data_IF_088340270569
#
_entry.id   IF_088340270569
#
_cell.length_a   1.000
_cell.length_b   1.000
_cell.length_c   1.000
_cell.angle_alpha   90.00
_cell.angle_beta   90.00
_cell.angle_gamma   90.00
#
_symmetry.space_group_name_H-M   'P 1'
#
loop_
_entity.id
_entity.type
_entity.pdbx_description
1 polymer ?
#
# COMPACT_ATOMS: atom_id res chain seq x y z
N UNK A 1 -14.41 -4.05 30.76
CA UNK A 1 -13.89 -2.72 31.09
C UNK A 1 -13.01 -2.52 31.26
N UNK A 2 -11.61 -3.91 31.63
CA UNK A 2 -10.31 -3.41 31.83
C UNK A 2 -10.10 -3.04 30.69
N UNK A 3 -10.63 -3.98 29.55
CA UNK A 3 -9.56 -4.30 28.16
C UNK A 3 -9.67 -2.41 27.45
N UNK A 4 -10.86 -2.10 27.94
CA UNK A 4 -11.34 -0.19 27.54
C UNK A 4 -10.38 0.46 27.97
N UNK A 5 -10.17 0.13 28.64
CA UNK A 5 -9.06 1.13 29.32
C UNK A 5 -8.09 0.84 28.77
N UNK A 6 -7.31 -0.05 28.76
CA UNK A 6 -5.49 0.05 28.08
C UNK A 6 -5.90 0.25 26.31
N UNK A 7 -7.00 -0.12 25.90
CA UNK A 7 -6.84 0.37 24.54
C UNK A 7 -6.84 2.17 24.01
N UNK A 8 -7.12 2.91 25.07
CA UNK A 8 -7.07 4.69 24.78
C UNK A 8 -5.56 4.62 24.37
N UNK A 9 -4.71 3.75 24.87
CA UNK A 9 -3.20 4.74 24.59
C UNK A 9 -2.63 4.01 23.04
N UNK A 10 -3.21 2.55 22.97
CA UNK A 10 -3.27 2.37 21.45
C UNK A 10 -3.95 2.79 20.99
N UNK A 11 -4.85 3.09 21.10
CA UNK A 11 -5.79 4.05 19.69
C UNK A 11 -5.46 5.28 19.44
N UNK A 12 -4.16 5.71 20.21
CA UNK A 12 -3.24 6.93 19.94
C UNK A 12 -2.52 6.28 18.61
N UNK A 13 -1.54 5.68 18.90
CA UNK A 13 -0.93 5.27 17.87
C UNK A 13 -1.17 4.19 16.03
N UNK A 14 -2.41 3.86 16.86
CA UNK A 14 -3.32 3.17 15.72
C UNK A 14 -4.16 4.35 14.58
N UNK A 15 -4.24 5.29 14.95
CA UNK A 15 -5.08 6.40 15.16
C UNK A 15 -3.76 7.36 14.05
N UNK A 16 -2.60 7.48 14.57
CA UNK A 16 -1.36 8.17 13.61
C UNK A 16 -1.08 7.28 12.11
N UNK A 17 -1.19 5.67 12.38
CA UNK A 17 -1.03 4.82 11.50
C UNK A 17 -2.31 5.44 10.72
N UNK A 18 -3.56 5.35 10.66
CA UNK A 18 -4.27 5.70 10.26
C UNK A 18 -4.44 6.95 9.11
N UNK A 19 -3.91 8.07 9.92
CA UNK A 19 -3.96 8.90 9.78
C UNK A 19 -2.47 9.55 8.62
N UNK A 20 -1.44 8.61 8.65
CA UNK A 20 -0.10 8.80 7.86
C UNK A 20 -0.67 7.88 6.94
N UNK A 21 -1.18 6.77 6.62
CA UNK A 21 -1.71 5.85 5.51
C UNK A 21 -2.77 6.99 4.62
N UNK A 22 -3.90 7.83 5.00
CA UNK A 22 -4.45 8.91 4.66
C UNK A 22 -3.61 9.19 3.92
N UNK A 23 -2.73 10.47 4.87
CA UNK A 23 -1.59 11.34 3.48
C UNK A 23 -1.04 10.89 2.81
N UNK A 24 -0.65 10.15 2.65
CA UNK A 24 0.43 9.04 2.03
C UNK A 24 -0.59 8.80 -0.01
N UNK A 25 -1.65 8.62 0.93
CA UNK A 25 -2.72 7.99 -0.16
C UNK A 25 -3.13 9.30 -0.80
N UNK A 26 -3.29 10.30 -0.38
CA UNK A 26 -3.79 11.77 -1.28
C UNK A 26 -2.92 11.77 -1.89
N UNK A 27 -1.13 12.14 -1.26
CA UNK A 27 -0.07 12.48 -2.16
C UNK A 27 0.27 11.23 -3.01
N UNK A 28 0.13 10.00 -2.89
CA UNK A 28 0.23 9.00 -4.05
C UNK A 28 -0.70 9.44 -5.54
N UNK A 29 -2.08 9.99 -5.03
CA UNK A 29 -3.01 9.93 -6.28
C UNK A 29 -2.87 10.83 -6.38
N UNK A 30 -1.81 11.92 -6.01
CA UNK A 30 -1.49 13.41 -6.99
C UNK A 30 -0.32 13.23 -7.57
N UNK A 31 0.87 12.31 -7.46
CA UNK A 31 1.86 11.99 -8.01
C UNK A 31 1.14 10.35 -8.83
N UNK A 32 0.58 10.20 -9.16
CA UNK A 32 0.16 8.76 -9.70
C UNK A 32 -0.98 8.65 -10.14
N UNK A 33 -2.14 9.38 -10.28
CA UNK A 33 -3.03 9.52 -10.39
C UNK A 33 -3.21 8.97 -12.31
N UNK A 34 -3.89 8.20 -12.42
CA UNK A 34 -4.27 7.87 -14.00
C UNK A 34 -2.59 7.07 -14.81
N UNK A 35 -2.01 7.19 -13.76
CA UNK A 35 -0.39 6.88 -14.44
C UNK A 35 -0.23 5.22 -14.47
N UNK A 36 -0.77 4.28 -14.02
CA UNK A 36 -0.45 3.16 -13.89
C UNK A 36 -1.60 2.07 -15.02
N UNK A 37 -1.87 2.70 -16.17
CA UNK A 37 -2.46 2.32 -17.16
C UNK A 37 -1.78 1.35 -17.62
N UNK A 38 -2.04 0.08 -17.94
CA UNK A 38 -1.32 -0.71 -19.30
C UNK A 38 -1.93 -1.37 -20.14
N UNK A 39 -1.66 -1.56 -21.06
CA UNK A 39 -2.07 -2.08 -22.20
C UNK A 39 -1.29 -3.48 -23.00
N UNK A 40 -2.06 -4.30 -23.12
CA UNK A 40 -1.72 -5.97 -23.38
C UNK A 40 -2.11 -5.98 -24.90
N UNK A 41 -1.21 -5.68 -25.88
CA UNK A 41 -1.45 -6.66 -27.49
C UNK A 41 -1.18 -7.77 -27.83
N UNK A 42 -1.98 -8.48 -28.39
CA UNK A 42 -1.18 -9.94 -28.89
C UNK A 42 -0.88 -10.30 -30.35
N UNK A 43 0.25 -10.48 -30.31
CA UNK A 43 0.92 -10.10 -32.01
C UNK A 43 0.37 -11.74 -32.78
N UNK A 44 -0.44 -12.11 -32.79
CA UNK A 44 -0.91 -13.31 -33.52
C UNK A 44 0.38 -13.89 -34.76
N UNK A 45 1.20 -13.23 -35.09
CA UNK A 45 2.16 -13.81 -35.99
C UNK A 45 3.16 -14.41 -35.37
N UNK A 46 3.84 -13.38 -33.89
CA UNK A 46 4.71 -14.06 -33.85
C UNK A 46 4.72 -14.68 -32.39
N UNK A 47 3.41 -15.10 -32.25
CA UNK A 47 2.68 -15.61 -30.77
C UNK A 47 3.45 -14.94 -29.25
N UNK A 48 4.01 -13.35 -29.45
CA UNK A 48 4.67 -12.91 -28.85
C UNK A 48 3.53 -11.40 -28.56
N UNK A 49 4.08 -11.37 -26.93
CA UNK A 49 3.30 -10.39 -25.85
C UNK A 49 3.44 -8.93 -26.45
N UNK A 50 3.01 -8.30 -26.98
CA UNK A 50 3.28 -6.53 -26.89
C UNK A 50 2.78 -6.01 -25.81
N UNK A 51 3.89 -5.63 -24.88
CA UNK A 51 3.26 -4.31 -24.02
C UNK A 51 3.73 -3.09 -24.75
N UNK A 52 2.41 -1.96 -24.95
CA UNK A 52 2.40 -1.22 -25.92
C UNK A 52 2.05 -0.09 -24.68
N UNK A 53 2.92 0.81 -24.21
CA UNK A 53 2.81 1.77 -22.96
C UNK A 53 1.84 2.74 -23.68
N UNK A 54 1.02 3.04 -23.11
CA UNK A 54 -0.31 4.29 -23.14
C UNK A 54 -0.07 4.97 -21.80
N UNK A 55 0.26 6.56 -22.36
CA UNK A 55 0.21 7.44 -21.25
C UNK A 55 -1.14 8.12 -20.43
N UNK A 56 -2.53 7.01 -20.87
CA UNK A 56 -3.33 7.53 -20.44
C UNK A 56 -5.15 7.09 -20.25
N UNK A 57 -5.71 6.91 -19.33
CA UNK A 57 -6.98 5.90 -18.90
C UNK A 57 -8.15 6.88 -20.06
N UNK A 58 -7.74 7.63 -21.12
CA UNK A 58 -8.53 7.14 -22.31
C UNK A 58 -8.22 6.29 -23.55
N UNK A 59 -8.24 5.52 -23.26
CA UNK A 59 -8.02 4.71 -24.87
C UNK A 59 -9.14 5.23 -25.70
N UNK A 60 -9.01 6.73 -25.99
CA UNK A 60 -9.67 6.91 -27.03
C UNK A 60 -9.67 6.04 -28.52
N UNK A 61 -10.28 4.93 -29.31
CA UNK A 61 -10.34 4.47 -30.53
C UNK A 61 -9.42 5.59 -31.57
N UNK A 62 -8.14 4.90 -31.13
CA UNK A 62 -7.38 5.46 -32.61
C UNK A 62 -6.32 4.18 -32.81
N UNK A 63 -6.64 3.71 -34.10
CA UNK A 63 -6.14 2.66 -34.75
C UNK A 63 -4.44 2.93 -34.89
N UNK A 64 -3.86 2.55 -34.51
CA UNK A 64 -1.99 2.54 -34.73
C UNK A 64 -2.05 1.77 -36.24
N UNK A 65 -1.80 2.33 -37.03
CA UNK A 65 -1.56 1.90 -38.46
C UNK A 65 0.28 1.27 -38.09
N UNK A 66 0.07 -0.08 -37.43
CA UNK A 66 1.46 -0.44 -38.08
C UNK A 66 1.23 -1.27 -39.25
N UNK A 67 2.10 -0.92 -40.77
CA UNK A 67 1.65 -1.38 -41.63
C UNK A 67 1.83 -3.41 -41.36
N UNK A 68 0.84 -4.36 -41.53
CA UNK A 68 0.56 -5.37 -41.69
C UNK A 68 0.39 -6.14 -40.46
N UNK A 69 -0.24 -6.19 -39.73
CA UNK A 69 -1.24 -6.95 -38.50
C UNK A 69 -2.50 -5.97 -38.11
N UNK A 70 -4.03 -6.90 -38.70
CA UNK A 70 -4.87 -6.19 -38.22
C UNK A 70 -5.01 -6.86 -36.49
N UNK A 71 -4.32 -6.15 -35.39
CA UNK A 71 -4.40 -6.17 -33.95
C UNK A 71 -5.92 -5.68 -33.58
N UNK A 72 -6.76 -6.38 -33.73
CA UNK A 72 -8.60 -6.46 -33.96
C UNK A 72 -8.55 -5.93 -32.24
N UNK A 73 -8.26 -6.08 -30.59
CA UNK A 73 -8.69 -5.75 -29.62
C UNK A 73 -7.48 -5.66 -28.83
N UNK A 74 -7.66 -4.23 -28.42
CA UNK A 74 -7.30 -3.60 -27.56
C UNK A 74 -7.86 -3.01 -26.09
N UNK A 75 -7.62 -4.19 -25.03
CA UNK A 75 -8.22 -3.85 -23.48
C UNK A 75 -7.61 -2.92 -22.66
N UNK A 76 -7.69 -1.67 -22.30
CA UNK A 76 -6.68 -1.28 -21.18
C UNK A 76 -7.09 -2.23 -19.59
N UNK A 77 -5.88 -2.69 -18.95
CA UNK A 77 -5.49 -3.26 -18.00
C UNK A 77 -5.46 -2.00 -17.03
N UNK A 78 -6.22 -1.90 -16.14
CA UNK A 78 -5.84 -1.21 -14.54
C UNK A 78 -5.25 -1.92 -13.69
N UNK A 79 -3.93 -2.40 -13.42
CA UNK A 79 -3.33 -2.98 -12.65
C UNK A 79 -4.66 -2.61 -11.17
N UNK A 80 -4.89 -3.85 -10.30
CA UNK A 80 -5.32 -3.72 -8.83
C UNK A 80 -5.11 -2.78 -7.55
N UNK A 81 -3.58 -2.56 -8.12
CA UNK A 81 -2.67 -1.81 -7.02
C UNK A 81 -2.37 -0.48 -8.08
N UNK A 82 -3.16 0.52 -8.08
CA UNK A 82 -3.87 1.63 -8.10
C UNK A 82 -4.04 2.86 -7.50
N UNK A 83 -3.32 4.06 -7.58
CA UNK A 83 -3.93 5.52 -7.44
C UNK A 83 -4.87 6.48 -7.85
N UNK A 84 -5.70 5.77 -8.54
CA UNK A 84 -6.80 6.26 -9.30
C UNK A 84 -7.88 6.78 -8.45
N UNK A 85 -8.25 5.91 -7.66
CA UNK A 85 -9.49 6.22 -6.60
C UNK A 85 -8.87 6.38 -5.08
N UNK A 86 -9.19 7.02 -4.14
CA UNK A 86 -8.74 6.95 -3.01
C UNK A 86 -9.03 5.64 -2.30
N UNK A 87 -9.96 4.97 -2.37
CA UNK A 87 -9.81 3.66 -1.99
C UNK A 87 -8.91 2.66 -2.24
N UNK A 88 -8.80 2.68 -3.94
CA UNK A 88 -7.31 1.64 -4.17
C UNK A 88 -6.52 2.26 -3.73
N UNK A 89 -6.08 3.57 -3.37
CA UNK A 89 -4.61 4.57 -3.24
C UNK A 89 -4.76 3.62 -1.30
N UNK A 90 -5.57 4.12 -1.17
CA UNK A 90 -5.74 3.49 0.55
C UNK A 90 -4.99 2.07 0.67
N UNK A 91 -5.72 1.26 -0.23
CA UNK A 91 -5.52 -0.06 0.07
C UNK A 91 -3.87 -0.66 -0.81
N UNK A 92 -3.59 0.20 -1.69
CA UNK A 92 -2.58 -0.07 -2.37
C UNK A 92 -1.11 0.97 -1.01
N UNK A 93 -1.25 1.73 -0.70
CA UNK A 93 -0.52 2.17 0.32
C UNK A 93 -0.35 1.45 1.29
N UNK A 94 -1.94 0.81 2.12
CA UNK A 94 -1.32 -0.20 2.92
C UNK A 94 -0.79 -1.32 2.35
N UNK A 95 -0.61 -2.19 1.32
CA UNK A 95 0.00 -3.06 0.81
C UNK A 95 1.15 -2.98 0.81
N UNK A 96 1.95 -1.56 0.67
CA UNK A 96 2.87 -0.97 0.66
C UNK A 96 3.87 -1.81 1.77
N UNK A 97 2.73 -1.08 3.07
CA UNK A 97 3.26 -0.97 4.38
C UNK A 97 3.50 -2.00 4.91
N UNK A 98 2.48 -3.16 4.50
CA UNK A 98 2.46 -4.77 4.93
C UNK A 98 3.94 -5.60 4.04
N UNK A 99 4.70 -4.79 3.26
CA UNK A 99 6.04 -5.29 2.36
C UNK A 99 5.33 -6.58 1.57
N UNK A 100 3.91 -6.05 1.26
CA UNK A 100 3.23 -7.19 0.37
C UNK A 100 3.44 -6.62 -1.12
N UNK A 101 4.22 -7.66 -2.14
CA UNK A 101 4.72 -7.06 -3.37
C UNK A 101 4.56 -5.46 -3.83
N UNK A 102 5.39 -4.95 -2.40
CA UNK A 102 5.43 -3.45 -2.86
C UNK A 102 6.96 -3.36 -4.02
N UNK A 103 7.52 -3.69 -4.71
CA UNK A 103 8.63 -4.17 -5.65
C UNK A 103 7.71 -3.46 -6.67
N UNK A 104 6.98 -4.41 -6.88
CA UNK A 104 5.87 -4.62 -8.11
C UNK A 104 5.17 -2.75 -8.19
N UNK A 105 4.88 -2.25 -7.14
CA UNK A 105 4.13 -0.87 -7.20
C UNK A 105 5.09 -0.05 -7.23
N UNK A 106 6.28 -0.33 -6.75
CA UNK A 106 7.48 0.79 -7.23
C UNK A 106 7.96 0.97 -8.53
N UNK A 107 8.25 -0.22 -9.28
CA UNK A 107 8.38 -0.58 -10.13
C UNK A 107 7.76 0.21 -11.41
N UNK A 108 6.54 -0.53 -11.22
CA UNK A 108 5.38 0.19 -12.34
C UNK A 108 4.88 1.66 -11.92
N UNK A 109 5.44 2.09 -10.88
CA UNK A 109 5.61 3.73 -10.61
C UNK A 109 6.81 4.30 -11.08
N UNK A 110 7.71 3.53 -11.13
CA UNK A 110 9.21 4.13 -12.08
C UNK A 110 9.01 4.33 -13.25
N UNK A 111 8.43 3.22 -13.58
CA UNK A 111 8.66 2.90 -15.29
C UNK A 111 7.52 3.56 -16.20
N UNK A 112 6.49 3.86 -15.03
CA UNK A 112 5.20 5.17 -15.64
C UNK A 112 5.38 6.78 -15.54
N UNK A 113 6.17 6.80 -14.85
CA UNK A 113 6.28 8.41 -14.05
C UNK A 113 7.72 8.98 -14.31
N UNK A 114 8.53 8.63 -13.20
CA UNK A 114 9.68 8.80 -13.28
C UNK A 114 11.04 7.89 -12.40
N UNK A 115 12.28 8.04 -12.06
CA UNK A 115 12.85 7.12 -11.59
C UNK A 115 12.89 7.86 -10.10
N UNK A 116 12.38 8.81 -10.12
CA UNK A 116 11.89 9.86 -9.18
C UNK A 116 11.00 9.50 -7.81
N UNK A 117 10.20 8.55 -8.54
CA UNK A 117 9.02 8.30 -7.76
C UNK A 117 9.50 7.12 -6.91
N UNK A 118 10.72 6.74 -7.26
CA UNK A 118 11.02 5.68 -5.60
C UNK A 118 11.31 6.31 -4.82
N UNK A 119 11.48 7.37 -4.20
CA UNK A 119 11.94 8.44 -3.26
C UNK A 119 10.69 8.55 -2.36
N UNK A 120 9.83 8.70 -3.33
CA UNK A 120 8.14 8.35 -2.51
C UNK A 120 7.88 6.96 -1.94
N UNK A 121 8.52 5.69 -2.45
CA UNK A 121 8.15 4.51 -2.03
C UNK A 121 9.21 3.92 -0.91
N UNK A 122 10.10 4.51 -1.25
CA UNK A 122 11.42 4.28 -0.40
C UNK A 122 11.27 5.60 1.28
N UNK A 123 10.26 6.41 1.18
CA UNK A 123 9.95 7.26 2.46
C UNK A 123 8.69 6.58 2.99
N UNK A 124 7.88 6.20 1.92
CA UNK A 124 6.57 5.73 2.73
C UNK A 124 7.26 4.36 3.60
N UNK A 125 8.00 3.98 2.94
CA UNK A 125 8.52 2.01 3.60
C UNK A 125 9.09 2.50 4.75
N UNK A 126 10.11 3.69 5.01
CA UNK A 126 11.05 3.90 6.21
C UNK A 126 10.33 4.54 6.92
N UNK A 127 9.29 5.61 7.11
CA UNK A 127 8.84 6.16 7.67
C UNK A 127 7.17 5.29 8.27
N UNK A 128 6.97 4.63 7.63
CA UNK A 128 5.32 3.57 7.41
C UNK A 128 6.25 2.47 8.39
N UNK A 129 7.28 1.63 8.25
CA UNK A 129 7.35 0.97 8.94
C UNK A 129 8.02 1.26 10.69
N UNK A 130 8.49 2.24 10.58
CA UNK A 130 8.83 3.26 11.80
C UNK A 130 7.54 2.96 12.55
N UNK A 131 6.43 3.46 12.11
CA UNK A 131 5.04 3.94 12.71
C UNK A 131 5.03 2.56 13.30
N UNK A 132 5.03 1.34 12.22
CA UNK A 132 4.40 -0.42 12.55
C UNK A 132 5.03 -0.54 13.82
N UNK A 133 6.63 -0.31 13.64
CA UNK A 133 7.83 -0.91 14.84
C UNK A 133 6.71 -0.30 16.34
N UNK A 134 6.88 1.15 16.28
CA UNK A 134 6.38 1.89 17.31
C UNK A 134 5.46 1.36 18.35
N UNK A 135 4.22 0.86 17.02
CA UNK A 135 2.81 0.47 17.54
C UNK A 135 2.73 -0.99 17.73
N UNK A 136 3.82 -1.96 17.43
CA UNK A 136 4.15 -3.55 17.96
C UNK A 136 4.67 -2.93 19.58
N UNK A 137 5.90 -2.20 19.39
CA UNK A 137 6.73 -2.29 20.90
C UNK A 137 5.47 -1.81 21.85
N UNK A 138 4.62 -0.89 21.50
CA UNK A 138 3.46 -0.42 22.58
C UNK A 138 2.61 -1.77 22.63
N UNK A 139 2.11 -2.07 22.14
CA UNK A 139 1.22 -3.44 22.04
C UNK A 139 1.80 -4.41 23.25
N UNK A 140 3.17 -4.57 23.10
CA UNK A 140 4.37 -5.82 23.73
C UNK A 140 5.06 -5.18 25.09
N UNK A 141 4.81 -3.84 24.92
CA UNK A 141 4.95 -3.30 26.31
C UNK A 141 4.02 -3.38 27.22
N UNK A 142 2.37 -2.90 27.12
CA UNK A 142 1.31 -3.32 27.48
C UNK A 142 1.30 -4.28 28.19
N UNK A 143 1.45 -5.31 27.05
CA UNK A 143 1.08 -6.75 27.00
C UNK A 143 2.31 -7.28 28.70
N UNK A 144 3.19 -6.52 28.76
CA UNK A 144 4.28 -7.32 29.67
C UNK A 144 3.72 -6.55 31.26
N UNK A 145 3.30 -5.36 31.00
CA UNK A 145 2.95 -4.70 31.97
C UNK A 145 1.53 -5.17 32.69
N UNK A 146 0.70 -5.63 31.77
CA UNK A 146 -0.32 -6.12 32.43
C UNK A 146 -0.25 -7.65 33.39
N UNK A 147 0.67 -8.32 32.25
CA UNK A 147 1.21 -9.59 33.70
C UNK A 147 1.97 -9.21 35.07
N UNK A 148 2.96 -8.29 35.14
CA UNK A 148 3.02 -7.62 35.83
C UNK A 148 2.15 -7.35 37.33
N UNK A 149 1.29 -6.34 36.89
CA UNK A 149 -0.14 -6.43 37.83
C UNK A 149 -1.00 -7.20 38.56
N UNK A 150 -0.85 -8.19 37.52
CA UNK A 150 -1.65 -9.61 38.35
C UNK A 150 -0.78 -10.49 38.99
N UNK A 151 0.36 -10.49 38.52
CA UNK A 151 0.98 -11.73 39.91
C UNK A 151 1.85 -11.06 41.03
N UNK A 152 1.19 -9.58 41.65
CA UNK A 152 1.72 -9.21 42.78
C UNK A 152 0.24 -9.28 43.78
N UNK A 153 -1.10 -9.61 43.06
CA UNK A 153 -1.95 -9.37 44.09
C UNK A 153 -2.17 -10.96 44.40
N UNK A 154 -1.68 -11.83 43.89
CA UNK A 154 -1.95 -13.08 44.39
C UNK A 154 -0.52 -13.15 45.95
N UNK A 155 0.40 -12.46 45.59
CA UNK A 155 1.46 -12.38 46.80
C UNK A 155 1.22 -12.32 48.41
N UNK A 156 0.24 -11.36 48.01
CA UNK A 156 -0.31 -10.44 49.46
C UNK A 156 -1.34 -11.11 49.99
N UNK A 157 -2.45 -12.11 49.27
CA UNK A 157 -3.21 -12.80 50.20
C UNK A 157 -2.78 -13.90 50.83
N UNK A 158 -1.59 -14.26 50.70
CA UNK A 158 -0.85 -15.54 51.26
C UNK A 158 -0.72 -15.11 52.26
N UNK A 159 0.48 -13.87 52.66
CA UNK A 159 0.97 -13.43 53.34
C UNK A 159 0.24 -12.83 54.87
N UNK A 160 -1.08 -12.66 54.28
CA UNK A 160 -1.74 -12.63 55.84
C UNK A 160 -3.01 -13.30 56.42
N UNK A 161 -2.47 -14.79 55.90
CA UNK A 161 -2.78 -15.65 56.64
C UNK A 161 -1.95 -16.97 57.16
#
# INVERSE_FOLDING_TARGET
IVMLKTMDNVATFFSLLLLFIFIFSILGMHLFGGEFCSIEAFNITSHKELHIKCKCCTCHENYIFKNDTHIKDFYCLQPRKNFDSLTYALLTVFQVLTQEDWNEVLYNGMENTSAWAALYFIALMTFGNYVLFNLLVAILVEGFSTEKMGGNSDNETNSNR
#
